data_IF_507220117958
#
_entry.id   IF_507220117958
#
_cell.length_a   1.000
_cell.length_b   1.000
_cell.length_c   1.000
_cell.angle_alpha   90.00
_cell.angle_beta   90.00
_cell.angle_gamma   90.00
#
_symmetry.space_group_name_H-M   'P 1'
#
loop_
_entity.id
_entity.type
_entity.pdbx_description
1 polymer ?
#
# COMPACT_ATOMS: atom_id res chain seq x y z
N UNK A 1 25.27 -30.19 -46.72
CA UNK A 1 24.37 -30.03 -46.98
C UNK A 1 23.51 -31.53 -46.71
N UNK A 2 22.94 -32.08 -45.66
CA UNK A 2 22.42 -33.55 -45.88
C UNK A 2 21.21 -33.43 -46.40
N UNK A 3 20.59 -34.67 -46.85
CA UNK A 3 19.15 -34.48 -47.43
C UNK A 3 18.40 -36.21 -47.00
N UNK A 4 17.50 -35.95 -46.86
CA UNK A 4 16.26 -37.41 -46.28
C UNK A 4 14.92 -37.66 -47.28
N UNK A 5 14.57 -38.62 -46.75
CA UNK A 5 13.63 -39.18 -48.10
C UNK A 5 14.23 -40.50 -48.76
N UNK A 6 13.34 -41.56 -49.00
CA UNK A 6 13.84 -42.56 -50.08
C UNK A 6 14.72 -42.39 -51.44
N UNK A 7 14.84 -41.26 -51.75
CA UNK A 7 15.47 -40.66 -52.96
C UNK A 7 16.12 -39.60 -52.47
N UNK A 8 16.60 -39.19 -50.81
CA UNK A 8 17.11 -37.90 -50.91
C UNK A 8 16.54 -36.52 -51.57
N UNK A 9 15.52 -36.41 -50.91
CA UNK A 9 14.53 -35.32 -51.98
C UNK A 9 14.26 -33.93 -50.86
N UNK A 10 14.68 -34.41 -49.38
CA UNK A 10 14.07 -33.16 -48.53
C UNK A 10 15.11 -32.89 -47.82
N UNK A 11 15.63 -31.48 -48.28
CA UNK A 11 16.64 -30.87 -47.50
C UNK A 11 16.84 -30.89 -46.28
N UNK A 12 17.88 -31.47 -45.26
CA UNK A 12 17.53 -31.27 -43.93
C UNK A 12 18.29 -29.53 -43.92
N UNK A 13 16.86 -29.19 -42.75
CA UNK A 13 17.64 -28.25 -42.25
C UNK A 13 18.47 -27.98 -41.18
N UNK A 14 19.88 -27.35 -41.43
CA UNK A 14 19.81 -27.47 -39.58
C UNK A 14 19.35 -26.26 -38.93
N UNK A 15 18.90 -26.15 -38.33
CA UNK A 15 18.04 -25.40 -37.46
C UNK A 15 18.88 -24.72 -36.14
N UNK A 16 20.01 -25.56 -35.91
CA UNK A 16 21.08 -24.41 -35.04
C UNK A 16 22.38 -23.89 -36.34
N UNK A 17 21.90 -23.37 -36.97
CA UNK A 17 22.96 -22.54 -38.24
C UNK A 17 22.95 -21.36 -37.84
N UNK A 18 21.58 -20.75 -37.19
CA UNK A 18 21.49 -19.12 -36.77
C UNK A 18 22.12 -18.74 -35.33
N UNK A 19 22.47 -20.43 -34.55
CA UNK A 19 23.47 -20.39 -33.15
C UNK A 19 21.97 -19.54 -32.62
N UNK A 20 21.10 -19.89 -32.54
CA UNK A 20 19.38 -19.83 -31.16
C UNK A 20 19.87 -20.08 -30.05
N UNK A 21 20.67 -20.74 -29.59
CA UNK A 21 20.93 -21.00 -27.69
C UNK A 21 21.75 -19.64 -27.41
N UNK A 22 21.50 -18.93 -26.87
CA UNK A 22 22.90 -18.69 -25.97
C UNK A 22 23.18 -18.61 -24.80
N UNK A 23 23.78 -17.98 -24.05
CA UNK A 23 24.57 -18.02 -22.58
C UNK A 23 25.17 -19.47 -22.04
N UNK A 24 25.37 -20.00 -23.53
CA UNK A 24 26.50 -21.11 -23.84
C UNK A 24 25.36 -22.72 -23.63
N UNK A 25 24.16 -22.11 -24.09
CA UNK A 25 23.47 -23.26 -24.09
C UNK A 25 24.01 -24.05 -25.62
N UNK A 26 24.05 -25.40 -25.18
CA UNK A 26 24.16 -26.45 -26.66
C UNK A 26 22.93 -26.75 -27.10
N UNK A 27 22.90 -26.18 -28.89
CA UNK A 27 21.72 -26.19 -29.70
C UNK A 27 22.21 -28.00 -30.59
N UNK A 28 21.22 -28.40 -30.16
CA UNK A 28 20.61 -30.08 -31.16
C UNK A 28 19.19 -29.18 -32.27
N UNK A 29 19.47 -29.72 -33.65
CA UNK A 29 18.76 -29.27 -34.62
C UNK A 29 17.83 -30.94 -34.76
N UNK A 30 16.34 -30.59 -34.90
CA UNK A 30 16.00 -32.05 -35.44
C UNK A 30 14.91 -31.92 -36.81
N UNK A 31 14.10 -32.32 -37.20
CA UNK A 31 13.19 -32.44 -38.56
C UNK A 31 12.05 -31.36 -39.11
N UNK A 32 11.90 -30.20 -37.56
CA UNK A 32 11.44 -29.06 -38.10
C UNK A 32 11.50 -28.11 -36.92
N UNK A 33 12.36 -28.30 -36.35
CA UNK A 33 12.90 -26.93 -35.20
C UNK A 33 14.15 -27.25 -34.62
N UNK A 34 14.60 -26.89 -33.61
CA UNK A 34 15.64 -26.69 -32.60
C UNK A 34 15.49 -27.56 -31.11
N UNK A 35 16.29 -27.33 -30.14
CA UNK A 35 16.34 -27.39 -28.95
C UNK A 35 17.63 -26.94 -28.28
N UNK A 36 17.51 -26.29 -27.70
CA UNK A 36 18.66 -25.71 -26.73
C UNK A 36 18.59 -26.31 -25.26
N UNK A 37 19.73 -27.62 -25.09
CA UNK A 37 20.31 -27.89 -23.53
C UNK A 37 20.78 -26.88 -23.19
N UNK A 38 19.64 -26.45 -22.23
CA UNK A 38 20.72 -25.34 -21.47
C UNK A 38 21.80 -25.33 -20.07
N UNK A 39 22.32 -24.85 -20.00
CA UNK A 39 23.48 -25.03 -19.00
C UNK A 39 22.93 -24.67 -17.67
N UNK A 40 23.35 -24.96 -16.16
CA UNK A 40 23.11 -24.65 -15.07
C UNK A 40 22.37 -23.66 -14.73
N UNK A 41 21.43 -22.69 -14.40
CA UNK A 41 21.10 -21.26 -14.09
C UNK A 41 20.67 -20.36 -15.61
N UNK A 42 20.19 -21.59 -16.27
CA UNK A 42 19.62 -20.65 -17.41
C UNK A 42 18.29 -21.90 -18.12
N UNK A 43 17.28 -21.81 -18.36
CA UNK A 43 16.29 -22.29 -18.95
C UNK A 43 15.85 -21.25 -20.42
N UNK A 44 14.38 -21.44 -20.74
CA UNK A 44 14.05 -20.71 -22.31
C UNK A 44 14.21 -21.73 -23.30
N UNK A 45 13.53 -21.28 -24.60
CA UNK A 45 13.43 -22.27 -25.68
C UNK A 45 14.74 -21.54 -26.49
N UNK A 46 15.63 -20.58 -26.16
CA UNK A 46 17.11 -20.09 -26.23
C UNK A 46 17.87 -20.26 -25.43
N UNK A 47 17.60 -20.43 -24.15
CA UNK A 47 18.56 -20.43 -22.90
C UNK A 47 18.66 -18.82 -22.60
N UNK A 48 17.55 -18.09 -22.85
CA UNK A 48 17.32 -16.64 -22.56
C UNK A 48 17.25 -16.17 -21.07
N UNK A 49 16.35 -17.18 -20.49
CA UNK A 49 16.14 -17.14 -19.40
C UNK A 49 16.55 -17.62 -18.37
N UNK A 50 17.12 -16.49 -17.18
CA UNK A 50 17.86 -17.08 -15.82
C UNK A 50 17.16 -18.05 -14.86
N UNK A 51 17.45 -19.57 -14.69
CA UNK A 51 16.48 -20.49 -13.92
C UNK A 51 16.52 -20.14 -12.68
N UNK A 52 16.98 -19.15 -12.03
CA UNK A 52 17.43 -18.67 -11.21
C UNK A 52 16.47 -17.20 -10.83
N UNK A 53 15.76 -16.15 -12.06
CA UNK A 53 15.45 -15.41 -12.36
C UNK A 53 14.04 -15.08 -10.92
N UNK A 54 14.23 -14.84 -9.75
CA UNK A 54 13.84 -14.81 -9.17
C UNK A 54 11.79 -13.71 -9.08
N UNK A 55 12.00 -12.82 -10.04
CA UNK A 55 11.50 -11.40 -10.64
C UNK A 55 9.81 -12.61 -11.47
N UNK A 56 10.33 -13.75 -12.32
CA UNK A 56 9.01 -14.50 -12.67
C UNK A 56 8.17 -14.76 -11.66
N UNK A 57 8.21 -15.07 -10.61
CA UNK A 57 6.69 -14.71 -9.51
C UNK A 57 5.99 -13.62 -9.24
N UNK A 58 6.62 -12.46 -9.69
CA UNK A 58 5.90 -10.77 -9.86
C UNK A 58 5.50 -10.76 -8.65
N UNK A 59 6.89 -10.50 -7.57
CA UNK A 59 6.88 -10.92 -6.15
C UNK A 59 7.19 -9.03 -5.71
N UNK A 60 6.98 -8.04 -6.55
CA UNK A 60 6.72 -6.84 -6.00
C UNK A 60 5.53 -6.31 -6.63
N UNK A 61 4.46 -6.08 -5.80
CA UNK A 61 3.04 -5.29 -5.41
C UNK A 61 2.78 -3.78 -5.62
N UNK A 62 2.11 -3.08 -6.25
CA UNK A 62 1.37 -2.02 -6.25
C UNK A 62 2.46 -1.16 -6.93
N UNK A 63 2.64 -1.77 -8.13
CA UNK A 63 3.12 -1.62 -9.29
C UNK A 63 4.68 -1.21 -9.08
N UNK A 64 5.07 -1.64 -7.95
CA UNK A 64 6.85 -1.87 -8.06
C UNK A 64 7.69 -3.04 -8.68
N UNK A 65 8.57 -2.39 -9.39
CA UNK A 65 9.77 -2.85 -10.24
C UNK A 65 10.65 -4.09 -9.58
N UNK A 66 10.47 -4.94 -10.38
CA UNK A 66 11.75 -6.70 -10.18
C UNK A 66 12.82 -6.42 -10.70
N UNK A 67 13.86 -6.24 -9.53
CA UNK A 67 15.02 -6.26 -10.18
C UNK A 67 15.51 -7.88 -9.67
N UNK A 68 15.63 -8.47 -10.68
CA UNK A 68 16.91 -10.10 -10.22
C UNK A 68 17.86 -9.87 -9.72
N UNK A 69 18.54 -10.03 -8.50
CA UNK A 69 19.44 -10.56 -7.98
C UNK A 69 19.48 -11.40 -7.75
N UNK A 70 20.45 -12.51 -8.72
CA UNK A 70 20.73 -13.99 -8.39
C UNK A 70 21.93 -13.81 -7.68
N UNK A 71 22.09 -14.62 -6.58
CA UNK A 71 23.15 -14.48 -5.92
C UNK A 71 23.86 -14.16 -4.53
N UNK A 72 22.54 -13.28 -4.02
CA UNK A 72 22.07 -12.33 -3.55
C UNK A 72 21.44 -13.11 -2.37
N UNK A 73 21.88 -12.76 -1.32
CA UNK A 73 20.84 -13.41 0.09
C UNK A 73 19.09 -13.09 0.17
N UNK A 74 18.93 -11.96 -0.59
CA UNK A 74 17.62 -12.35 -1.22
C UNK A 74 17.78 -12.04 -2.83
N UNK A 75 17.28 -13.16 -3.30
CA UNK A 75 17.52 -13.19 -4.81
C UNK A 75 16.31 -12.47 -5.60
N UNK A 76 15.85 -10.94 -5.25
CA UNK A 76 15.45 -10.01 -6.20
C UNK A 76 15.28 -8.84 -5.21
N UNK A 77 15.23 -7.70 -5.31
CA UNK A 77 14.51 -6.52 -5.29
C UNK A 77 13.74 -5.66 -5.78
N UNK A 78 12.72 -5.31 -4.87
CA UNK A 78 11.85 -4.72 -5.69
C UNK A 78 11.96 -2.83 -5.32
N UNK A 79 11.88 -2.52 -6.43
CA UNK A 79 11.89 -0.79 -6.69
C UNK A 79 10.86 -0.57 -6.14
N UNK A 80 10.27 0.26 -4.94
CA UNK A 80 8.78 0.61 -4.68
C UNK A 80 8.28 2.17 -5.16
N UNK A 81 7.46 1.76 -5.92
CA UNK A 81 6.83 3.63 -6.23
C UNK A 81 6.86 4.19 -4.74
N UNK A 82 6.90 5.65 -5.48
CA UNK A 82 6.49 6.19 -3.98
C UNK A 82 5.26 6.40 -3.10
N UNK A 83 5.56 6.13 -2.18
CA UNK A 83 4.54 6.16 -1.33
C UNK A 83 4.05 4.41 -0.50
N UNK A 84 4.93 3.52 -1.33
CA UNK A 84 4.67 2.51 -1.33
C UNK A 84 5.87 1.55 -0.26
N UNK A 85 6.08 0.65 0.67
CA UNK A 85 7.36 0.05 1.29
C UNK A 85 6.85 -1.14 1.44
N UNK A 86 8.26 -1.97 2.39
CA UNK A 86 8.10 -3.63 2.39
C UNK A 86 9.14 -4.27 1.55
N UNK A 87 9.28 -5.28 2.04
CA UNK A 87 10.43 -6.10 0.64
C UNK A 87 9.67 -6.33 -0.74
N UNK A 88 8.54 -6.20 -0.46
CA UNK A 88 7.66 -6.23 -2.01
C UNK A 88 6.20 -5.12 -2.09
N UNK A 89 6.91 -4.21 -1.96
CA UNK A 89 6.54 -3.26 -1.73
C UNK A 89 4.31 -3.04 -1.48
N UNK A 90 4.33 -4.12 -0.46
CA UNK A 90 3.01 -4.48 0.21
C UNK A 90 2.91 -3.05 1.34
N UNK A 91 3.43 -2.58 1.57
CA UNK A 91 2.88 -1.70 2.68
C UNK A 91 2.80 -0.06 2.14
N UNK A 92 2.10 1.07 2.74
CA UNK A 92 2.52 2.22 2.54
C UNK A 92 2.48 3.26 3.37
N UNK A 93 3.06 4.35 2.57
CA UNK A 93 2.71 5.46 3.51
C UNK A 93 1.88 6.72 2.87
N UNK A 94 1.67 7.72 3.31
CA UNK A 94 0.97 8.86 2.87
C UNK A 94 1.66 10.24 4.13
N UNK A 95 1.85 11.09 3.91
CA UNK A 95 2.41 11.99 4.61
C UNK A 95 1.89 13.16 4.10
N UNK A 96 1.01 13.21 2.75
CA UNK A 96 0.21 14.03 2.30
C UNK A 96 1.20 15.11 1.45
N UNK A 97 2.42 15.14 1.03
CA UNK A 97 3.27 16.36 0.61
C UNK A 97 3.20 15.83 -1.33
N UNK A 98 2.57 15.18 -1.28
CA UNK A 98 2.35 15.36 -2.96
C UNK A 98 0.31 14.64 -2.77
N UNK A 99 -0.05 15.44 -4.12
CA UNK A 99 -1.33 15.55 -4.07
C UNK A 99 -2.48 14.16 -5.07
N UNK A 100 -1.24 13.43 -5.95
CA UNK A 100 -1.38 12.02 -6.98
C UNK A 100 -0.60 11.01 -6.08
N UNK A 101 -0.48 11.07 -4.91
CA UNK A 101 0.09 9.79 -4.23
C UNK A 101 -0.46 8.31 -4.43
N UNK A 102 -0.29 7.40 -5.15
CA UNK A 102 -1.25 6.27 -5.16
C UNK A 102 -1.74 5.69 -3.71
N UNK A 103 -0.62 5.81 -2.69
CA UNK A 103 -0.90 5.17 -1.18
C UNK A 103 -1.72 5.88 -0.43
N UNK A 104 -2.13 7.16 -0.41
CA UNK A 104 -2.84 8.31 -0.19
C UNK A 104 -4.62 7.84 0.03
N UNK A 105 -4.79 8.37 0.71
CA UNK A 105 -6.44 8.47 1.39
C UNK A 105 -7.48 9.58 0.13
N UNK A 106 -6.48 9.71 -0.54
CA UNK A 106 -7.00 10.78 -1.40
C UNK A 106 -6.47 11.26 -2.72
N UNK A 107 -7.72 11.24 -3.65
CA UNK A 107 -7.65 11.29 -5.37
C UNK A 107 -7.24 12.71 -5.73
N UNK A 108 -7.71 13.35 -5.24
CA UNK A 108 -8.02 14.62 -5.62
C UNK A 108 -7.45 15.70 -3.81
N UNK A 109 -6.47 16.66 -4.08
CA UNK A 109 -6.97 17.45 -2.64
C UNK A 109 -8.29 17.90 -1.74
N UNK A 110 -8.92 17.53 -2.55
CA UNK A 110 -10.34 17.79 -2.12
C UNK A 110 -11.01 16.43 -1.74
N UNK A 111 -11.87 15.97 -0.85
CA UNK A 111 -12.41 15.09 -0.94
C UNK A 111 -13.91 15.81 -0.02
N UNK A 112 -15.32 15.24 0.24
CA UNK A 112 -16.13 15.23 1.08
C UNK A 112 -15.95 15.40 2.08
N UNK A 113 -15.64 16.82 3.28
CA UNK A 113 -15.34 17.07 4.38
C UNK A 113 -13.91 17.53 4.38
N UNK A 114 -13.32 16.58 3.53
CA UNK A 114 -11.03 16.75 3.86
C UNK A 114 -10.72 17.25 2.94
N UNK A 115 -9.72 18.00 3.11
CA UNK A 115 -9.15 18.99 2.56
C UNK A 115 -7.61 18.80 2.80
N UNK A 116 -6.57 18.73 1.51
CA UNK A 116 -4.72 18.77 1.91
C UNK A 116 -5.05 20.47 2.49
N UNK A 117 -3.88 20.47 3.34
CA UNK A 117 -3.52 21.75 3.79
C UNK A 117 -2.23 21.88 4.04
N UNK A 118 -1.47 23.35 3.99
CA UNK A 118 -0.44 23.76 4.64
C UNK A 118 -0.14 25.07 5.50
N UNK A 119 -1.08 25.34 6.21
CA UNK A 119 -1.13 26.14 7.15
C UNK A 119 -2.30 26.04 8.19
N UNK A 120 -2.50 26.85 9.12
CA UNK A 120 -3.13 26.79 9.83
C UNK A 120 -5.11 26.48 9.42
N UNK A 121 -5.87 25.39 9.89
CA UNK A 121 -6.95 25.57 9.60
C UNK A 121 -7.92 26.84 9.76
N UNK A 122 -8.84 26.69 8.89
CA UNK A 122 -9.77 28.13 8.30
C UNK A 122 -10.08 28.55 10.01
N UNK A 123 -10.80 27.44 10.57
CA UNK A 123 -11.71 27.76 11.58
C UNK A 123 -11.12 28.58 13.07
N UNK A 124 -11.69 29.48 13.35
CA UNK A 124 -10.42 29.96 14.62
C UNK A 124 -10.75 29.54 15.58
N UNK A 125 -10.34 29.00 16.97
CA UNK A 125 -9.87 28.30 17.76
C UNK A 125 -9.84 27.09 17.82
N UNK A 126 -9.37 27.02 16.04
CA UNK A 126 -9.33 25.35 15.82
C UNK A 126 -8.04 25.10 15.61
N UNK A 127 -7.30 23.84 15.20
CA UNK A 127 -6.35 23.53 14.94
C UNK A 127 -5.69 21.87 13.56
N UNK A 128 -4.83 22.27 13.15
CA UNK A 128 -3.47 22.45 13.92
C UNK A 128 -3.17 23.61 13.06
N UNK A 129 -1.90 23.92 13.74
CA UNK A 129 -1.64 25.17 13.15
C UNK A 129 -0.55 25.08 11.95
N UNK A 130 0.24 23.77 12.23
CA UNK A 130 1.50 23.60 11.20
C UNK A 130 0.93 21.93 10.66
N UNK A 131 1.83 21.39 9.88
CA UNK A 131 1.69 20.07 9.82
C UNK A 131 2.45 19.10 10.77
N UNK A 132 2.73 17.58 11.26
CA UNK A 132 3.17 17.08 12.30
C UNK A 132 4.68 16.74 11.65
N UNK A 133 4.70 16.61 10.36
CA UNK A 133 5.73 16.57 9.19
C UNK A 133 5.92 17.24 8.16
N UNK A 134 6.69 17.60 7.72
CA UNK A 134 6.75 18.05 6.11
C UNK A 134 6.11 19.45 6.62
N UNK A 135 5.07 19.96 5.27
CA UNK A 135 4.63 20.98 4.94
C UNK A 135 2.76 20.50 4.69
N UNK A 136 2.55 19.47 4.36
CA UNK A 136 0.88 19.28 3.88
C UNK A 136 0.71 18.30 5.37
N UNK A 137 -0.59 18.44 5.46
CA UNK A 137 -1.32 17.62 6.00
C UNK A 137 -3.22 17.22 5.64
N UNK A 138 -3.79 16.44 5.69
CA UNK A 138 -4.70 16.29 5.15
C UNK A 138 -6.17 16.34 6.66
N UNK A 139 -6.85 17.69 6.34
CA UNK A 139 -7.94 17.80 7.65
C UNK A 139 -9.33 17.92 7.05
N UNK A 140 -10.24 17.35 7.99
CA UNK A 140 -11.85 17.57 8.02
C UNK A 140 -11.83 19.17 8.79
N UNK A 141 -12.74 19.83 7.64
CA UNK A 141 -13.45 21.36 7.63
C UNK A 141 -14.59 21.43 8.02
N UNK A 142 -14.57 20.90 9.64
CA UNK A 142 -15.94 20.88 10.45
C UNK A 142 -16.99 22.03 10.65
N UNK A 143 -16.84 23.13 10.00
CA UNK A 143 -17.45 24.92 10.37
C UNK A 143 -18.93 24.51 9.38
N UNK A 144 -18.34 24.39 8.01
CA UNK A 144 -19.63 24.17 7.04
C UNK A 144 -20.11 22.64 7.05
N UNK A 145 -20.07 21.74 8.03
CA UNK A 145 -20.68 20.75 7.66
C UNK A 145 -21.65 20.23 8.69
N UNK A 146 -22.48 19.37 8.52
CA UNK A 146 -23.47 18.74 9.14
C UNK A 146 -23.48 18.36 11.04
N UNK A 147 -23.85 18.86 11.61
CA UNK A 147 -23.70 18.37 13.13
C UNK A 147 -24.18 16.72 12.60
N UNK A 148 -23.69 15.71 13.42
CA UNK A 148 -23.33 14.98 13.54
C UNK A 148 -22.99 13.87 11.98
N UNK A 149 -22.65 15.01 11.45
CA UNK A 149 -22.69 14.66 9.84
C UNK A 149 -21.33 12.90 10.25
N UNK A 150 -21.08 12.44 9.32
CA UNK A 150 -20.01 11.42 9.07
C UNK A 150 -19.33 11.65 7.58
N UNK A 151 -18.29 11.71 7.68
CA UNK A 151 -17.25 12.22 6.58
C UNK A 151 -15.94 11.23 6.46
N UNK A 152 -15.89 10.37 5.64
CA UNK A 152 -15.60 9.07 5.75
C UNK A 152 -14.32 9.60 4.30
N UNK A 153 -12.68 9.05 4.24
CA UNK A 153 -12.08 8.86 3.67
C UNK A 153 -11.67 7.28 3.72
N UNK A 154 -11.79 6.90 2.18
CA UNK A 154 -11.40 5.20 1.99
C UNK A 154 -9.75 5.04 1.99
N UNK A 155 -8.91 4.09 2.19
CA UNK A 155 -7.77 3.53 1.54
C UNK A 155 -8.41 3.50 0.10
N UNK A 156 -7.47 3.70 -0.86
CA UNK A 156 -7.27 3.67 -2.46
C UNK A 156 -6.70 2.06 -2.69
N UNK A 157 -5.72 1.73 -2.04
CA UNK A 157 -4.67 0.61 -2.13
C UNK A 157 -4.99 -0.95 -1.36
N UNK A 158 -5.44 -2.38 -2.37
CA UNK A 158 -5.91 -3.59 -1.65
C UNK A 158 -4.97 -4.01 -0.37
N UNK A 159 -5.23 -4.71 0.22
CA UNK A 159 -4.31 -5.25 1.47
C UNK A 159 -4.55 -7.07 0.95
N UNK A 160 -3.28 -7.60 1.49
CA UNK A 160 -2.69 -9.04 1.42
C UNK A 160 -3.85 -9.31 3.11
N UNK A 161 -4.41 -10.75 2.90
CA UNK A 161 -5.01 -11.63 4.05
C UNK A 161 -4.18 -11.66 5.02
N UNK A 162 -4.43 -10.71 6.28
CA UNK A 162 -3.66 -10.83 7.56
C UNK A 162 -3.62 -9.58 8.32
N UNK A 163 -2.59 -9.70 9.25
CA UNK A 163 -2.86 -8.49 10.31
C UNK A 163 -1.80 -7.50 9.71
N UNK A 164 -1.84 -6.24 10.12
CA UNK A 164 -1.45 -5.02 9.56
C UNK A 164 -1.37 -4.02 11.10
N UNK A 165 -0.32 -3.16 10.67
CA UNK A 165 0.08 -2.45 11.25
C UNK A 165 -0.35 -1.00 10.97
N UNK A 166 -1.41 -0.40 11.53
CA UNK A 166 -1.70 1.01 11.13
C UNK A 166 -0.74 2.20 12.13
N UNK A 167 -0.58 3.23 11.94
CA UNK A 167 0.07 4.02 12.51
C UNK A 167 -0.37 5.53 11.74
N UNK A 168 -0.49 6.71 12.86
CA UNK A 168 -0.81 8.00 12.08
C UNK A 168 -0.78 9.14 12.91
N UNK A 169 -0.59 10.09 12.93
CA UNK A 169 -0.47 11.21 13.47
C UNK A 169 -2.19 12.16 14.06
N UNK A 170 -2.47 12.29 14.59
CA UNK A 170 -4.55 13.23 14.66
C UNK A 170 -3.72 14.27 15.23
N UNK A 171 -4.43 15.56 15.01
CA UNK A 171 -5.14 16.84 16.02
C UNK A 171 -6.68 16.94 16.01
N UNK A 172 -7.06 16.97 16.91
CA UNK A 172 -7.92 17.29 17.67
C UNK A 172 -8.41 18.52 18.78
N UNK A 173 -7.95 19.94 18.18
CA UNK A 173 -8.37 20.75 19.09
C UNK A 173 -9.64 21.88 18.28
N UNK A 174 -10.64 22.26 19.49
CA UNK A 174 -11.36 23.07 19.21
C UNK A 174 -12.10 23.52 20.18
N UNK A 175 -13.66 23.12 20.10
CA UNK A 175 -14.44 23.32 21.70
C UNK A 175 -14.45 22.32 22.60
N UNK A 176 -14.33 22.78 24.04
CA UNK A 176 -14.10 21.88 25.24
C UNK A 176 -15.71 20.72 25.40
N UNK A 177 -17.00 21.58 24.76
CA UNK A 177 -17.95 20.53 25.13
C UNK A 177 -19.07 20.62 23.33
N UNK A 178 -18.04 20.37 22.66
CA UNK A 178 -18.88 20.19 21.16
C UNK A 178 -17.67 20.40 20.39
N UNK A 179 -16.68 19.50 20.16
CA UNK A 179 -15.60 19.11 19.35
C UNK A 179 -16.69 17.40 19.42
N UNK A 180 -15.76 17.13 17.86
CA UNK A 180 -16.41 16.00 16.99
C UNK A 180 -16.00 14.71 18.19
N UNK A 181 -15.49 14.13 16.85
CA UNK A 181 -15.43 12.28 17.12
C UNK A 181 -14.23 12.19 16.26
N UNK A 182 -13.02 11.57 15.99
CA UNK A 182 -12.13 10.75 15.01
C UNK A 182 -12.23 9.34 15.36
N UNK A 183 -12.56 8.63 14.42
CA UNK A 183 -12.52 7.52 13.83
C UNK A 183 -11.41 6.59 13.10
N UNK A 184 -10.98 5.63 13.63
CA UNK A 184 -10.81 4.44 12.08
C UNK A 184 -11.43 3.18 12.69
N UNK A 185 -11.51 2.74 11.01
CA UNK A 185 -12.58 2.02 10.81
C UNK A 185 -12.02 0.90 9.68
N UNK A 186 -12.62 -0.46 9.73
CA UNK A 186 -12.48 -1.37 8.21
C UNK A 186 -14.49 -1.23 7.90
N UNK A 187 -13.87 -1.46 6.30
CA UNK A 187 -15.12 -1.70 5.57
C UNK A 187 -14.65 -2.85 5.00
N UNK A 188 -15.56 -4.17 5.50
CA UNK A 188 -15.91 -5.24 3.80
C UNK A 188 -16.97 -5.19 3.07
N UNK A 189 -16.97 -5.42 1.97
CA UNK A 189 -18.01 -6.21 1.62
C UNK A 189 -19.35 -7.26 2.46
N UNK A 190 -20.32 -7.10 2.36
CA UNK A 190 -21.16 -8.23 3.33
C UNK A 190 -21.08 -7.78 4.76
N UNK A 191 -20.13 -7.43 5.56
CA UNK A 191 -20.45 -7.34 6.98
C UNK A 191 -20.08 -5.68 7.01
N UNK A 192 -20.05 -4.63 5.93
CA UNK A 192 -19.88 -3.46 6.18
C UNK A 192 -18.79 -2.52 7.09
N UNK A 193 -19.64 -1.90 7.81
CA UNK A 193 -18.36 -0.77 8.86
C UNK A 193 -18.21 -1.65 10.13
N UNK A 194 -16.62 -1.74 10.72
CA UNK A 194 -16.53 -2.40 12.00
C UNK A 194 -15.69 -1.57 12.51
N UNK A 195 -16.04 -0.63 14.01
CA UNK A 195 -15.22 0.20 14.33
C UNK A 195 -14.07 -0.53 15.14
N UNK A 196 -12.34 0.18 14.87
CA UNK A 196 -11.37 0.02 15.59
C UNK A 196 -10.68 0.65 16.62
N UNK A 197 -11.02 1.80 16.10
CA UNK A 197 -10.73 3.20 17.16
C UNK A 197 -11.55 3.86 17.33
N UNK A 198 -11.91 5.18 18.33
CA UNK A 198 -12.67 5.96 18.45
C UNK A 198 -11.74 7.20 19.29
N UNK A 199 -12.20 7.97 19.44
CA UNK A 199 -10.96 9.10 20.47
C UNK A 199 -12.38 10.03 19.93
N UNK A 200 -12.97 11.07 21.15
CA UNK A 200 -14.26 12.16 20.59
C UNK A 200 -13.65 13.41 22.16
N UNK A 201 -13.76 14.17 21.54
CA UNK A 201 -14.00 15.61 22.57
C UNK A 201 -12.68 16.45 21.96
N UNK A 202 -12.20 17.29 22.70
CA UNK A 202 -11.26 18.09 22.38
C UNK A 202 -9.64 17.80 23.30
N UNK A 203 -8.73 17.59 22.31
CA UNK A 203 -7.63 16.35 22.67
C UNK A 203 -6.49 17.17 23.09
N UNK A 204 -6.90 18.98 22.89
CA UNK A 204 -5.65 19.67 23.43
C UNK A 204 -4.99 19.67 21.87
N UNK A 205 -4.29 21.23 22.08
CA UNK A 205 -3.62 21.64 20.74
C UNK A 205 -2.29 21.39 20.30
N UNK A 206 -1.93 19.99 20.39
CA UNK A 206 -1.37 18.98 20.19
C UNK A 206 -1.22 17.80 18.85
N UNK A 207 -0.33 17.64 18.37
CA UNK A 207 -0.45 16.38 17.51
C UNK A 207 -0.34 15.37 18.43
N UNK A 208 -1.08 13.71 18.19
CA UNK A 208 -1.19 12.69 18.81
C UNK A 208 -1.13 11.55 17.88
N UNK A 209 -0.30 10.88 18.63
CA UNK A 209 -0.01 9.09 17.58
C UNK A 209 -0.83 8.57 18.06
N UNK A 210 -1.30 7.59 16.41
CA UNK A 210 -2.42 6.21 16.86
C UNK A 210 -1.61 5.46 16.27
N UNK A 211 -1.58 3.97 17.16
CA UNK A 211 -0.83 2.75 16.35
C UNK A 211 -1.86 2.04 16.62
N UNK A 212 -2.28 0.82 15.44
CA UNK A 212 -3.00 0.06 15.57
C UNK A 212 -3.23 -1.19 15.04
N UNK A 213 -3.35 -2.60 15.25
CA UNK A 213 -3.35 -3.95 14.69
C UNK A 213 -4.87 -3.92 14.11
N UNK A 214 -4.69 -4.35 12.59
CA UNK A 214 -5.79 -3.98 11.96
C UNK A 214 -6.36 -5.97 11.32
N UNK A 215 -7.43 -6.26 11.53
CA UNK A 215 -7.05 -7.31 10.41
C UNK A 215 -7.50 -7.53 8.93
N UNK A 216 -7.06 -7.22 8.14
CA UNK A 216 -7.41 -6.73 6.73
C UNK A 216 -6.89 -8.01 5.75
N UNK A 217 -7.80 -7.85 4.44
CA UNK A 217 -7.81 -9.18 3.69
C UNK A 217 -8.37 -8.04 1.95
N UNK A 218 -8.25 -8.81 0.96
CA UNK A 218 -7.86 -8.10 -0.29
C UNK A 218 -9.50 -7.45 -0.36
N UNK A 219 -10.42 -7.64 -0.08
CA UNK A 219 -11.84 -7.13 0.07
C UNK A 219 -11.69 -6.05 1.15
N UNK A 220 -11.21 -5.69 1.80
CA UNK A 220 -10.98 -4.40 3.19
C UNK A 220 -10.67 -3.65 2.41
N UNK A 221 -11.82 -2.20 3.31
CA UNK A 221 -10.90 -1.31 3.23
C UNK A 221 -10.63 0.08 4.57
N UNK A 222 -9.86 0.93 4.66
CA UNK A 222 -9.11 0.97 6.05
C UNK A 222 -9.96 2.62 5.38
N UNK A 223 -10.82 2.72 6.91
CA UNK A 223 -11.37 4.20 6.87
C UNK A 223 -11.27 5.43 7.86
N UNK A 224 -11.07 6.55 7.60
CA UNK A 224 -10.68 7.37 8.37
C UNK A 224 -11.84 8.12 8.43
N UNK A 225 -12.58 8.49 9.67
CA UNK A 225 -14.14 8.99 9.60
C UNK A 225 -13.79 9.81 10.48
N UNK A 226 -14.34 11.33 10.52
CA UNK A 226 -14.65 12.49 10.88
C UNK A 226 -15.86 12.24 11.46
N UNK A 227 -16.82 13.04 12.21
CA UNK A 227 -17.75 13.26 13.43
C UNK A 227 -18.04 14.90 13.61
N UNK A 228 -18.43 15.45 12.74
CA UNK A 228 -18.71 16.84 13.56
C UNK A 228 -19.80 16.79 14.72
N UNK A 229 -19.16 17.15 15.81
CA UNK A 229 -19.38 17.68 17.14
C UNK A 229 -20.72 18.54 16.96
N UNK A 230 -21.17 19.29 18.20
CA UNK A 230 -21.91 19.96 18.36
C UNK A 230 -21.59 21.49 17.85
N UNK A 231 -20.43 21.49 18.38
CA UNK A 231 -19.57 22.78 17.73
C UNK A 231 -18.99 23.17 16.15
N UNK A 232 -19.13 24.23 15.70
CA UNK A 232 -18.32 24.02 14.53
C UNK A 232 -16.75 24.09 14.20
N UNK A 233 -16.56 24.24 15.66
CA UNK A 233 -15.08 24.06 16.13
C UNK A 233 -14.73 22.68 16.36
N UNK A 234 -14.53 21.95 15.25
CA UNK A 234 -14.69 20.52 15.27
C UNK A 234 -13.38 19.79 14.31
N UNK A 235 -12.76 20.78 14.31
CA UNK A 235 -11.69 20.59 12.69
C UNK A 235 -11.03 18.81 13.62
N UNK A 236 -10.64 18.33 12.15
CA UNK A 236 -9.70 17.12 12.93
C UNK A 236 -8.27 17.34 11.59
N UNK A 237 -7.22 16.70 12.07
CA UNK A 237 -6.53 16.17 11.16
C UNK A 237 -5.50 15.41 11.69
N UNK A 238 -5.13 14.28 10.54
CA UNK A 238 -4.14 13.62 10.15
C UNK A 238 -2.87 13.51 9.41
N UNK A 239 -1.58 13.20 9.59
CA UNK A 239 -0.48 13.11 9.13
C UNK A 239 0.03 12.01 9.28
N UNK A 240 0.84 11.78 9.03
CA UNK A 240 2.30 10.81 8.44
C UNK A 240 1.47 9.39 8.81
N UNK A 241 0.42 9.00 7.58
CA UNK A 241 -0.49 6.96 7.97
C UNK A 241 0.72 6.79 7.53
N UNK A 242 0.64 5.77 7.65
CA UNK A 242 1.92 4.70 7.92
C UNK A 242 0.76 2.95 7.25
N UNK A 243 0.92 1.96 6.94
CA UNK A 243 0.56 0.93 7.30
C UNK A 243 1.29 -0.43 6.05
N UNK A 244 1.54 -1.27 7.46
CA UNK A 244 2.80 -2.14 7.24
C UNK A 244 1.92 -3.84 7.19
N UNK A 245 1.90 -4.95 6.71
CA UNK A 245 1.73 -5.96 6.46
C UNK A 245 2.11 -7.06 8.04
N UNK A 246 2.28 -6.25 8.89
CA UNK A 246 2.93 -7.11 9.64
C UNK A 246 2.43 -6.06 10.97
N UNK A 247 1.70 -7.23 12.44
CA UNK A 247 1.48 -6.71 13.59
C UNK A 247 2.42 -5.62 14.06
N UNK A 248 1.55 -4.66 14.86
CA UNK A 248 2.85 -3.14 15.23
C UNK A 248 3.67 -3.45 16.27
N UNK A 249 4.79 -3.05 16.82
CA UNK A 249 5.98 -3.39 17.62
C UNK A 249 5.71 -3.31 18.75
N UNK A 250 4.33 -3.13 19.04
CA UNK A 250 3.94 -2.72 20.49
C UNK A 250 2.73 -4.32 21.92
N UNK A 251 3.81 -4.55 22.57
CA UNK A 251 3.21 -5.57 23.57
C UNK A 251 1.88 -5.07 23.95
N UNK A 252 1.44 -6.59 23.73
CA UNK A 252 -0.07 -6.46 24.06
C UNK A 252 -0.86 -5.07 24.83
N UNK A 253 -0.83 -4.36 24.22
CA UNK A 253 -2.22 -3.70 25.28
C UNK A 253 -3.61 -4.53 24.60
N UNK A 254 -3.80 -5.54 25.48
CA UNK A 254 -5.03 -5.68 25.38
C UNK A 254 -5.95 -4.69 25.95
N UNK A 255 -6.66 -4.61 25.62
CA UNK A 255 -7.84 -3.60 26.23
C UNK A 255 -8.80 -4.83 27.13
N UNK A 256 -8.34 -5.39 28.18
CA UNK A 256 -8.74 -5.81 29.34
C UNK A 256 -10.26 -4.96 29.67
N UNK A 257 -11.22 -4.88 29.04
CA UNK A 257 -12.20 -4.56 29.63
C UNK A 257 -12.49 -4.78 31.19
N UNK A 258 -12.33 -3.61 31.91
CA UNK A 258 -12.70 -3.57 33.46
C UNK A 258 -13.80 -3.44 33.66
N UNK A 259 -14.30 -4.46 34.21
CA UNK A 259 -16.17 -4.26 34.77
C UNK A 259 -16.29 -3.21 35.81
N UNK A 260 -17.67 -2.16 35.93
CA UNK A 260 -17.09 -1.51 37.27
C UNK A 260 -17.41 -1.86 37.96
N UNK A 261 -17.61 -1.74 39.16
CA UNK A 261 -18.05 -1.91 40.43
C UNK A 261 -19.26 -1.81 41.08
N UNK A 262 -19.79 -2.63 41.32
CA UNK A 262 -21.74 -2.68 41.78
C UNK A 262 -21.96 -1.66 43.12
#
# INVERSE_FOLDING_TARGET
MDFSGDLCEIAITDHCSSYPCVNGGTCMSYDTDFYCACPEGYTGQTCEIPFNDACLSDPCQNGGSCINTPGDVNPYLCDCQQGFLGQNCEGFSCDFERWREPSCFMRTKRVRGWSRRNRRTPSWGTGPSSAYSGRYFFYFEASGQRRNGRYNVFSNVPFQNGTHCLSLQYHMWGSNNGMGSFLVLTYSPGLGFTQEFRVTGNQGNQWNFLELDLNLDESTKVVIRAIRGRSYKSDIAIDDVTLMPYPCNGTTTSTTTMPLPA
#
